data_IF_058813859373
#
_entry.id   IF_058813859373
#
_cell.length_a   1.000
_cell.length_b   1.000
_cell.length_c   1.000
_cell.angle_alpha   90.00
_cell.angle_beta   90.00
_cell.angle_gamma   90.00
#
_symmetry.space_group_name_H-M   'P 1'
#
loop_
_entity.id
_entity.type
_entity.pdbx_description
1 polymer ?
#
# COMPACT_ATOMS: atom_id res chain seq x y z
N UNK A 1 22.29 20.57 -12.93
CA UNK A 1 21.99 20.36 -11.84
C UNK A 1 20.50 19.64 -11.90
N UNK A 2 21.31 17.93 -11.47
CA UNK A 2 20.67 17.03 -11.65
C UNK A 2 20.45 16.60 -10.28
N UNK A 3 19.69 16.85 -9.75
CA UNK A 3 18.65 16.11 -7.88
C UNK A 3 18.36 15.25 -8.41
N UNK A 4 18.42 13.95 -8.30
CA UNK A 4 17.15 12.47 -7.87
C UNK A 4 18.24 11.87 -7.04
N UNK A 5 18.78 11.99 -6.06
CA UNK A 5 19.16 11.41 -4.87
C UNK A 5 18.54 11.30 -4.11
N UNK A 6 17.53 10.10 -4.37
CA UNK A 6 16.76 9.29 -3.05
C UNK A 6 17.29 8.11 -2.91
N UNK A 7 18.11 7.59 -2.46
CA UNK A 7 18.86 6.78 -1.50
C UNK A 7 17.13 5.90 -0.38
N UNK A 8 16.65 4.63 -1.08
CA UNK A 8 16.34 4.17 -0.21
C UNK A 8 17.37 3.04 0.24
N UNK A 9 18.10 3.85 1.45
CA UNK A 9 18.34 2.84 2.22
C UNK A 9 17.31 3.26 3.60
N UNK A 10 16.41 2.52 3.69
CA UNK A 10 15.47 2.03 5.03
C UNK A 10 16.29 1.20 5.30
N UNK A 11 17.02 1.49 6.52
CA UNK A 11 17.63 0.47 7.31
C UNK A 11 16.42 0.00 8.66
N UNK A 12 15.38 -0.43 7.89
CA UNK A 12 14.10 -1.27 8.46
C UNK A 12 14.79 -1.59 10.02
N UNK A 13 14.21 -1.97 11.02
CA UNK A 13 14.77 -2.73 12.10
C UNK A 13 13.91 -4.25 11.65
N UNK A 14 14.74 -4.88 11.54
CA UNK A 14 14.73 -6.53 11.85
C UNK A 14 13.72 -6.95 12.70
N UNK A 15 12.69 -6.48 12.59
CA UNK A 15 11.92 -6.74 13.63
C UNK A 15 11.43 -8.28 12.82
N UNK A 16 11.59 -9.34 13.61
CA UNK A 16 11.16 -10.58 13.74
C UNK A 16 9.65 -11.14 12.97
N UNK A 17 8.82 -9.89 11.87
CA UNK A 17 7.83 -10.13 11.70
C UNK A 17 7.87 -9.23 10.47
N UNK A 18 8.44 -9.09 9.75
CA UNK A 18 8.74 -8.79 8.44
C UNK A 18 8.49 -10.18 7.63
N UNK A 19 7.28 -10.66 6.84
CA UNK A 19 7.55 -11.68 6.22
C UNK A 19 7.47 -11.59 4.88
N UNK A 20 8.73 -12.35 3.91
CA UNK A 20 8.89 -12.09 2.43
C UNK A 20 8.05 -12.67 2.00
N UNK A 21 7.60 -11.98 0.62
CA UNK A 21 7.01 -12.07 -0.49
C UNK A 21 6.75 -13.65 -1.03
N UNK A 22 7.89 -14.48 -0.94
CA UNK A 22 8.34 -15.65 -0.87
C UNK A 22 6.84 -16.72 0.11
N UNK A 23 6.45 -16.03 1.20
CA UNK A 23 5.97 -16.18 2.42
C UNK A 23 4.38 -15.81 2.19
N UNK A 24 4.26 -14.66 1.48
CA UNK A 24 2.68 -14.74 0.76
C UNK A 24 1.51 -15.53 0.68
N UNK A 25 0.73 -15.36 1.36
CA UNK A 25 -0.58 -16.57 0.57
C UNK A 25 -0.28 -16.52 -0.95
N UNK A 26 -0.80 -17.03 -2.02
CA UNK A 26 -0.90 -17.54 -3.20
C UNK A 26 -1.83 -16.01 -3.83
N UNK A 27 -2.91 -15.95 -3.25
CA UNK A 27 -3.94 -15.21 -3.21
C UNK A 27 -3.12 -13.44 -3.38
N UNK A 28 -2.04 -13.33 -2.75
CA UNK A 28 -1.48 -11.94 -2.33
C UNK A 28 -0.05 -11.85 -2.86
N UNK A 29 0.56 -12.98 -3.18
CA UNK A 29 1.30 -12.91 -4.58
C UNK A 29 0.83 -12.17 -5.57
N UNK A 30 1.81 -11.04 -6.11
CA UNK A 30 1.39 -10.01 -7.36
C UNK A 30 1.63 -11.71 -8.68
N UNK A 31 0.51 -11.52 -8.94
CA UNK A 31 0.02 -12.40 -10.32
C UNK A 31 -0.17 -11.33 -11.59
N UNK A 32 -0.55 -11.72 -12.85
CA UNK A 32 -0.66 -11.54 -13.81
C UNK A 32 -2.13 -11.02 -13.96
N UNK A 33 -2.88 -11.93 -12.98
CA UNK A 33 -4.00 -11.37 -12.99
C UNK A 33 -4.47 -10.67 -11.61
N UNK A 34 -3.65 -9.94 -11.25
CA UNK A 34 -3.93 -8.57 -10.43
C UNK A 34 -4.09 -7.42 -11.44
N UNK A 35 -5.29 -7.28 -11.27
CA UNK A 35 -6.09 -5.57 -12.32
C UNK A 35 -4.39 -4.55 -11.63
N UNK A 36 -4.22 -4.42 -10.66
CA UNK A 36 -3.58 -3.40 -10.52
C UNK A 36 -2.13 -3.47 -10.66
N UNK A 37 -1.88 -5.01 -11.36
CA UNK A 37 -0.53 -5.10 -11.96
C UNK A 37 -0.16 -4.31 -13.16
N UNK A 38 -1.05 -3.72 -14.10
CA UNK A 38 -0.95 -3.22 -14.87
C UNK A 38 -0.42 -1.61 -14.59
N UNK A 39 -0.89 -0.97 -13.48
CA UNK A 39 -0.87 0.42 -12.93
C UNK A 39 -2.06 0.76 -13.32
N UNK A 40 -2.21 1.44 -11.95
CA UNK A 40 -3.44 2.66 -11.92
C UNK A 40 -3.67 3.88 -13.26
N UNK A 41 -4.36 4.14 -13.67
CA UNK A 41 -4.57 5.17 -14.53
C UNK A 41 -3.88 6.53 -14.09
N UNK A 42 -3.56 7.32 -14.49
CA UNK A 42 -3.20 8.43 -13.67
C UNK A 42 -4.52 9.11 -13.61
N UNK A 43 -4.45 9.59 -12.30
CA UNK A 43 -6.04 10.01 -11.43
C UNK A 43 -6.01 11.53 -12.34
N UNK A 44 -6.68 11.22 -13.49
CA UNK A 44 -7.63 12.77 -14.08
C UNK A 44 -8.50 13.06 -12.96
N UNK A 45 -8.60 13.59 -11.85
CA UNK A 45 -9.83 13.93 -11.07
C UNK A 45 -9.82 12.83 -9.89
N UNK A 46 -9.01 12.26 -9.35
CA UNK A 46 -9.11 11.65 -8.11
C UNK A 46 -9.22 12.57 -6.75
N UNK A 47 -10.21 13.51 -6.72
CA UNK A 47 -10.36 14.27 -5.05
C UNK A 47 -9.64 13.64 -4.24
N UNK A 48 -8.42 13.24 -3.64
CA UNK A 48 -7.59 12.66 -2.40
C UNK A 48 -8.62 13.28 -2.07
N UNK A 49 -8.75 12.97 -0.44
CA UNK A 49 -9.64 13.12 0.57
C UNK A 49 -8.38 13.92 1.02
N UNK A 50 -8.55 15.50 0.78
CA UNK A 50 -7.04 15.86 1.97
C UNK A 50 -7.08 15.54 3.44
N UNK A 51 -8.49 15.10 4.11
CA UNK A 51 -8.28 14.50 5.46
C UNK A 51 -8.69 13.10 5.23
N UNK A 52 -8.08 12.50 5.88
CA UNK A 52 -8.42 10.92 5.89
C UNK A 52 -9.64 10.75 7.16
N UNK A 53 -10.46 9.53 6.83
CA UNK A 53 -11.49 9.36 7.99
C UNK A 53 -10.92 8.86 9.33
N UNK A 54 -11.47 9.59 10.30
CA UNK A 54 -10.48 9.31 11.63
C UNK A 54 -11.12 7.87 12.15
N UNK A 55 -10.92 7.31 13.00
CA UNK A 55 -11.08 6.13 13.45
C UNK A 55 -12.28 6.03 14.64
N UNK A 56 -12.33 7.49 14.96
CA UNK A 56 -13.70 7.63 15.86
C UNK A 56 -14.66 7.54 14.80
N UNK A 57 -14.62 7.87 13.65
CA UNK A 57 -15.53 8.63 12.36
C UNK A 57 -16.24 6.68 11.72
N UNK A 58 -15.17 5.75 12.02
CA UNK A 58 -15.44 4.66 11.49
C UNK A 58 -16.92 4.11 12.14
N UNK A 59 -17.97 3.71 11.20
CA UNK A 59 -19.06 2.87 11.97
C UNK A 59 -18.39 1.88 12.65
N UNK A 60 -18.92 1.50 13.69
CA UNK A 60 -18.60 0.15 14.32
C UNK A 60 -19.15 -1.17 13.32
N UNK A 61 -18.63 -1.94 12.94
CA UNK A 61 -19.65 -3.25 12.13
C UNK A 61 -20.49 -3.69 13.44
N UNK A 62 -21.66 -3.34 12.78
CA UNK A 62 -22.73 -4.38 13.62
C UNK A 62 -22.73 -5.85 13.78
N UNK A 63 -22.55 -6.49 14.48
CA UNK A 63 -22.48 -7.81 14.76
C UNK A 63 -23.96 -8.03 14.52
N UNK A 64 -24.53 -8.76 13.74
CA UNK A 64 -25.66 -9.18 13.40
C UNK A 64 -25.99 -11.01 13.56
#
# INVERSE_FOLDING_TARGET
>A
MSEHETDHETERPTDSSSIGDDQLPEDLVASDDNPLAEGLEAGEDVHLLEEGKRAEEMEEPTDG
#
